data_IF_727304835505
#
_entry.id   IF_727304835505
#
_cell.length_a   1.000
_cell.length_b   1.000
_cell.length_c   1.000
_cell.angle_alpha   90.00
_cell.angle_beta   90.00
_cell.angle_gamma   90.00
#
_symmetry.space_group_name_H-M   'P 1'
#
loop_
_entity.id
_entity.type
_entity.pdbx_description
1 polymer ?
#
# COMPACT_ATOMS: atom_id res chain seq x y z
N UNK A 1 28.35 -16.80 -0.52
CA UNK A 1 28.02 -16.08 0.13
C UNK A 1 26.53 -16.79 0.84
N UNK A 2 26.48 -16.45 2.14
CA UNK A 2 25.35 -17.36 2.65
C UNK A 2 24.31 -16.40 3.33
N UNK A 3 23.52 -16.76 2.67
CA UNK A 3 22.10 -16.03 2.55
C UNK A 3 21.54 -16.02 4.44
N UNK A 4 21.46 -14.83 5.21
CA UNK A 4 21.18 -14.51 6.13
C UNK A 4 19.83 -14.64 6.61
N UNK A 5 18.93 -14.45 7.11
CA UNK A 5 17.77 -14.42 7.90
C UNK A 5 16.59 -13.22 7.53
N UNK A 6 17.52 -11.88 7.00
CA UNK A 6 17.20 -10.97 6.50
C UNK A 6 16.29 -10.74 5.34
N UNK A 7 17.55 -11.51 4.82
CA UNK A 7 17.69 -11.80 2.71
C UNK A 7 16.33 -12.48 2.64
N UNK A 8 16.20 -13.61 3.87
CA UNK A 8 15.05 -14.72 3.50
C UNK A 8 14.10 -14.07 3.85
N UNK A 9 13.59 -13.47 4.98
CA UNK A 9 12.50 -12.24 5.23
C UNK A 9 12.31 -11.62 3.77
N UNK A 10 12.62 -10.61 3.42
CA UNK A 10 12.99 -9.75 2.38
C UNK A 10 12.39 -10.74 0.95
N UNK A 11 13.31 -11.53 0.96
CA UNK A 11 12.63 -12.45 -0.42
C UNK A 11 11.00 -12.96 0.12
N UNK A 12 11.17 -13.37 0.93
CA UNK A 12 9.46 -14.10 1.51
C UNK A 12 8.35 -13.12 0.80
N UNK A 13 8.34 -12.11 2.07
CA UNK A 13 7.30 -10.80 2.00
C UNK A 13 7.16 -10.31 0.49
N UNK A 14 8.73 -9.51 -0.21
CA UNK A 14 8.36 -9.39 -1.25
C UNK A 14 7.56 -10.50 -2.34
N UNK A 15 7.73 -11.57 -2.57
CA UNK A 15 7.00 -12.68 -3.51
C UNK A 15 5.43 -13.18 -2.82
N UNK A 16 5.41 -12.96 -1.47
CA UNK A 16 3.80 -13.40 -1.17
C UNK A 16 3.01 -12.58 -1.47
N UNK A 17 3.50 -11.15 -1.27
CA UNK A 17 2.27 -9.93 -1.72
C UNK A 17 1.95 -10.08 -3.33
N UNK A 18 2.63 -10.60 -4.31
CA UNK A 18 2.13 -11.03 -5.96
C UNK A 18 0.95 -11.90 -5.76
N UNK A 19 0.77 -12.72 -4.73
CA UNK A 19 -0.70 -13.46 -4.78
C UNK A 19 -2.17 -12.62 -4.45
N UNK A 20 -1.75 -11.82 -3.53
CA UNK A 20 -3.04 -11.02 -3.61
C UNK A 20 -3.24 -10.07 -4.48
N UNK A 21 -1.81 -9.26 -5.33
CA UNK A 21 -2.39 -8.34 -6.56
C UNK A 21 -2.48 -9.22 -7.22
N UNK A 22 -2.17 -10.37 -7.98
CA UNK A 22 -2.86 -11.20 -9.11
C UNK A 22 -4.66 -11.51 -8.55
N UNK A 23 -4.82 -11.77 -7.72
CA UNK A 23 -5.83 -12.22 -7.02
C UNK A 23 -7.04 -10.71 -7.48
N UNK A 24 -6.13 -9.05 -6.59
CA UNK A 24 -7.09 -8.04 -7.07
C UNK A 24 -7.32 -7.97 -8.51
N UNK A 25 -6.11 -8.45 -9.53
CA UNK A 25 -6.31 -7.66 -10.74
C UNK A 25 -7.40 -8.84 -12.03
N UNK A 26 -7.17 -10.15 -11.60
CA UNK A 26 -7.59 -10.98 -12.29
C UNK A 26 -9.08 -11.61 -11.69
N UNK A 27 -9.27 -11.44 -10.70
CA UNK A 27 -10.38 -12.04 -10.09
C UNK A 27 -11.31 -11.09 -8.87
N UNK A 28 -11.26 -10.02 -8.66
CA UNK A 28 -11.51 -9.02 -7.98
C UNK A 28 -12.78 -9.62 -7.12
N UNK A 29 -13.74 -10.36 -8.16
CA UNK A 29 -15.13 -10.92 -7.26
C UNK A 29 -14.99 -11.87 -6.89
N UNK A 30 -14.18 -12.54 -6.50
CA UNK A 30 -13.50 -14.22 -5.92
C UNK A 30 -13.56 -13.68 -4.54
N UNK A 31 -14.45 -15.26 -4.02
CA UNK A 31 -14.66 -14.76 -2.40
C UNK A 31 -13.33 -15.18 -1.68
N UNK A 32 -12.26 -15.41 -2.18
CA UNK A 32 -10.96 -15.73 -1.21
C UNK A 32 -10.01 -14.26 -1.40
N UNK A 33 -10.24 -13.46 -2.56
CA UNK A 33 -9.42 -12.10 -3.21
C UNK A 33 -9.38 -11.79 -1.80
N UNK A 34 -10.71 -11.14 -1.42
CA UNK A 34 -10.36 -10.22 -0.03
C UNK A 34 -10.05 -10.74 1.19
N UNK A 35 -10.39 -12.27 1.62
CA UNK A 35 -9.85 -12.87 2.66
C UNK A 35 -8.13 -13.18 2.49
N UNK A 36 -7.61 -13.47 1.25
CA UNK A 36 -5.75 -13.83 1.14
C UNK A 36 -5.29 -12.17 1.00
N UNK A 37 -6.39 -11.45 0.77
CA UNK A 37 -5.29 -9.87 0.98
C UNK A 37 -5.10 -9.64 2.00
N UNK A 38 -6.17 -9.48 3.14
CA UNK A 38 -6.44 -9.38 4.50
C UNK A 38 -5.16 -10.00 5.61
N UNK A 39 -4.98 -11.70 4.58
CA UNK A 39 -4.05 -12.40 5.52
C UNK A 39 -2.62 -12.09 5.25
N UNK A 40 -2.59 -11.69 3.79
CA UNK A 40 -0.89 -11.48 3.77
C UNK A 40 -0.54 -9.85 4.48
N UNK A 41 -1.65 -8.90 4.63
CA UNK A 41 -1.48 -7.69 5.26
C UNK A 41 -1.50 -7.70 6.57
N UNK A 42 -2.18 -8.72 7.21
CA UNK A 42 -2.10 -9.32 8.73
C UNK A 42 -0.65 -9.38 8.83
N UNK A 43 0.30 -10.57 8.29
CA UNK A 43 1.34 -11.20 8.46
C UNK A 43 2.25 -9.95 7.86
N UNK A 44 2.30 -9.24 6.79
CA UNK A 44 3.23 -8.09 6.89
C UNK A 44 3.45 -6.91 8.05
N UNK A 45 2.23 -6.60 8.45
CA UNK A 45 1.99 -6.08 9.63
C UNK A 45 2.57 -6.58 11.19
N UNK A 46 2.79 -8.18 11.22
CA UNK A 46 3.19 -8.61 12.32
C UNK A 46 4.51 -8.82 12.18
N UNK A 47 5.29 -9.28 11.14
CA UNK A 47 6.55 -8.94 10.54
C UNK A 47 7.47 -7.68 10.57
N UNK A 48 6.54 -6.33 10.02
CA UNK A 48 6.95 -5.12 10.69
C UNK A 48 6.70 -4.77 12.07
N UNK A 49 5.86 -5.15 12.49
CA UNK A 49 5.68 -4.34 14.36
C UNK A 49 7.23 -5.37 14.90
N UNK A 50 7.44 -6.76 14.64
CA UNK A 50 8.37 -7.40 14.87
C UNK A 50 9.77 -6.93 14.97
N UNK A 51 10.59 -6.56 13.71
CA UNK A 51 11.31 -6.49 13.00
C UNK A 51 11.35 -4.52 13.94
N UNK A 52 10.56 -3.84 13.62
CA UNK A 52 10.18 -2.51 13.85
C UNK A 52 10.50 -2.08 15.52
N UNK A 53 10.23 -3.33 16.05
CA UNK A 53 9.87 -3.25 18.01
C UNK A 53 11.59 -3.67 18.08
N UNK A 54 11.94 -5.07 17.17
CA UNK A 54 13.47 -5.14 17.79
C UNK A 54 14.38 -4.24 17.54
N UNK A 55 14.53 -3.41 16.10
CA UNK A 55 15.49 -1.52 16.46
C UNK A 55 15.20 -0.70 16.92
N UNK A 56 13.85 -0.54 18.21
CA UNK A 56 13.30 0.29 19.08
C UNK A 56 14.23 -0.11 19.89
N UNK A 57 14.38 -1.72 20.36
CA UNK A 57 14.88 -2.34 21.47
C UNK A 57 16.16 -2.16 21.70
N UNK A 58 17.66 -2.17 20.19
CA UNK A 58 18.37 -2.40 19.83
C UNK A 58 18.80 -1.02 20.22
N UNK A 59 18.24 -0.04 19.79
CA UNK A 59 19.21 1.62 19.05
C UNK A 59 19.50 2.46 20.53
N UNK A 60 21.10 1.87 20.58
CA UNK A 60 21.80 2.73 21.29
C UNK A 60 21.70 4.22 21.65
N UNK A 61 20.90 5.22 21.07
CA UNK A 61 20.91 6.59 20.47
C UNK A 61 19.05 6.45 21.65
N UNK A 62 17.84 5.16 21.36
CA UNK A 62 17.14 5.51 22.18
C UNK A 62 15.75 6.07 20.98
N UNK A 63 14.55 5.76 22.14
CA UNK A 63 13.35 6.11 21.22
C UNK A 63 13.19 7.76 20.21
N UNK A 64 13.55 8.30 21.46
CA UNK A 64 13.55 9.93 21.30
C UNK A 64 14.13 10.40 20.49
N UNK A 65 15.65 9.81 19.91
CA UNK A 65 16.55 10.39 19.14
C UNK A 65 16.16 9.49 17.76
N UNK A 66 15.39 8.63 17.83
CA UNK A 66 15.42 8.16 16.29
C UNK A 66 13.54 8.80 16.00
N UNK A 67 12.93 9.13 16.66
CA UNK A 67 11.94 10.53 16.91
C UNK A 67 12.54 11.70 15.89
N UNK A 68 13.25 12.22 16.79
CA UNK A 68 14.30 13.52 16.37
C UNK A 68 14.46 13.05 14.73
N UNK A 69 14.95 12.39 14.28
CA UNK A 69 15.87 11.75 12.79
C UNK A 69 14.49 12.30 12.17
N UNK A 70 13.65 11.43 12.40
CA UNK A 70 12.35 11.25 11.89
C UNK A 70 12.03 12.75 11.15
N UNK A 71 12.03 13.77 11.93
CA UNK A 71 11.83 15.45 11.87
C UNK A 71 12.67 16.00 10.64
N UNK A 72 13.62 15.38 10.43
CA UNK A 72 14.15 16.15 8.93
C UNK A 72 15.02 14.79 8.07
N UNK A 73 15.15 15.09 6.82
CA UNK A 73 15.42 14.39 5.72
C UNK A 73 16.49 14.45 6.16
N UNK A 74 17.56 14.65 7.04
CA UNK A 74 19.06 14.22 6.95
C UNK A 74 18.91 13.48 7.70
N UNK A 75 18.12 13.05 8.99
CA UNK A 75 17.61 12.37 9.72
C UNK A 75 17.05 11.14 9.35
N UNK A 76 15.87 11.19 8.39
CA UNK A 76 15.43 10.34 7.96
C UNK A 76 16.79 9.39 6.83
N UNK A 77 17.67 9.99 6.64
CA UNK A 77 18.85 9.66 5.11
C UNK A 77 19.75 8.89 6.20
N UNK A 78 20.00 9.28 8.06
CA UNK A 78 21.02 8.47 8.86
C UNK A 78 20.25 7.87 9.34
N UNK A 79 19.03 7.50 9.59
CA UNK A 79 18.26 6.35 9.42
C UNK A 79 17.97 5.43 8.76
N UNK A 80 18.24 5.08 7.23
CA UNK A 80 18.63 4.25 6.42
C UNK A 80 19.57 4.41 5.99
N UNK A 81 20.76 4.47 6.81
CA UNK A 81 22.22 3.81 6.45
C UNK A 81 22.04 3.36 7.28
N UNK A 82 21.47 2.84 8.17
CA UNK A 82 21.58 1.90 8.96
C UNK A 82 21.07 0.69 8.70
N UNK A 83 21.47 0.07 8.76
CA UNK A 83 21.18 -1.98 7.80
C UNK A 83 19.83 -2.19 8.24
N UNK A 84 19.50 -2.33 9.68
CA UNK A 84 18.17 -2.80 10.33
C UNK A 84 16.68 -1.78 10.61
N UNK A 85 17.00 -0.88 9.57
CA UNK A 85 15.43 -0.05 9.08
C UNK A 85 15.02 -0.40 8.16
N UNK A 86 15.69 -0.93 7.01
CA UNK A 86 15.59 -1.05 5.65
C UNK A 86 14.84 -1.93 6.03
N UNK A 87 14.58 -3.18 6.14
CA UNK A 87 13.97 -4.36 5.84
C UNK A 87 12.25 -3.95 6.53
N UNK A 88 12.50 -3.48 7.66
CA UNK A 88 10.95 -3.01 8.30
C UNK A 88 10.22 -2.32 7.34
N UNK A 89 11.04 -0.83 6.89
CA UNK A 89 10.85 0.22 5.68
C UNK A 89 10.54 -0.35 4.52
N UNK A 90 10.85 -1.49 4.04
CA UNK A 90 10.07 -2.41 2.93
C UNK A 90 9.02 -3.23 2.93
N UNK A 91 8.51 -3.66 4.26
CA UNK A 91 7.58 -4.91 4.37
C UNK A 91 6.69 -3.89 4.90
N UNK A 92 6.62 -2.35 5.42
CA UNK A 92 5.73 -1.35 5.82
C UNK A 92 5.16 -0.65 4.20
N UNK A 93 6.28 -0.75 3.08
CA UNK A 93 5.51 -0.29 2.08
C UNK A 93 4.73 -1.62 1.60
N UNK A 94 5.65 -2.53 1.28
CA UNK A 94 4.12 -3.96 1.31
C UNK A 94 2.89 -3.51 1.40
N UNK A 95 2.88 -3.44 3.03
CA UNK A 95 1.83 -4.08 3.93
C UNK A 95 0.54 -2.92 3.25
N UNK A 96 0.89 -1.06 3.29
CA UNK A 96 0.64 -0.06 2.99
C UNK A 96 -0.11 -0.03 1.18
N UNK A 97 0.82 -0.32 0.63
CA UNK A 97 0.51 -0.61 -1.14
C UNK A 97 -0.70 -1.30 -1.53
N UNK A 98 -0.71 -2.33 -0.51
CA UNK A 98 -1.85 -3.47 -0.58
C UNK A 98 -2.91 -3.37 0.40
N UNK A 99 -2.67 -2.44 1.18
CA UNK A 99 -4.11 -2.17 1.64
C UNK A 99 -4.77 -1.22 0.80
N UNK A 100 -3.61 -0.28 -0.03
CA UNK A 100 -4.42 1.16 -0.75
C UNK A 100 -5.05 0.25 -2.26
N UNK A 101 -4.11 -0.81 -2.79
CA UNK A 101 -4.74 -1.47 -3.98
C UNK A 101 -6.38 -2.23 -3.26
N UNK A 102 -6.10 -2.97 -2.22
CA UNK A 102 -7.69 -3.57 -1.63
C UNK A 102 -8.50 -2.42 -1.62
N UNK A 103 -8.24 -1.69 -0.69
CA UNK A 103 -9.01 0.02 -0.87
C UNK A 103 -9.91 0.19 -2.67
N UNK A 104 -9.08 0.37 -3.26
CA UNK A 104 -9.31 0.54 -4.36
C UNK A 104 -10.18 -0.07 -5.30
N UNK A 105 -9.85 -1.53 -5.57
CA UNK A 105 -10.76 -2.31 -6.02
C UNK A 105 -12.29 -2.39 -4.88
N UNK A 106 -12.20 -2.70 -3.77
CA UNK A 106 -13.13 -2.28 -3.19
C UNK A 106 -14.11 -1.32 -3.23
N UNK A 107 -13.68 0.16 -3.15
CA UNK A 107 -14.04 1.37 -3.94
C UNK A 107 -14.62 0.85 -5.20
N UNK A 108 -14.13 0.55 -6.41
CA UNK A 108 -14.46 0.60 -7.32
C UNK A 108 -15.62 -0.12 -8.04
N UNK A 109 -15.64 -1.50 -7.34
CA UNK A 109 -16.67 -2.44 -7.22
C UNK A 109 -18.08 -2.10 -6.52
N UNK A 110 -18.06 -1.09 -5.70
CA UNK A 110 -19.07 -0.71 -4.71
C UNK A 110 -19.61 0.59 -5.43
N UNK A 111 -18.90 1.40 -6.22
CA UNK A 111 -19.55 2.14 -7.71
C UNK A 111 -20.07 1.78 -8.19
N UNK A 112 -21.45 1.82 -8.73
CA UNK A 112 -22.27 1.57 -9.52
C UNK A 112 -21.65 1.90 -10.91
N UNK A 113 -21.11 3.35 -11.60
CA UNK A 113 -20.31 3.43 -12.35
C UNK A 113 -18.18 3.06 -12.18
N UNK A 114 -18.38 2.58 -11.26
CA UNK A 114 -17.24 1.83 -11.58
C UNK A 114 -16.29 2.02 -12.86
N UNK A 115 -14.90 1.92 -12.62
CA UNK A 115 -13.61 1.94 -13.72
C UNK A 115 -13.67 0.63 -14.51
N UNK A 116 -13.80 0.44 -15.79
CA UNK A 116 -13.62 -1.16 -16.39
C UNK A 116 -12.59 -1.90 -15.81
N UNK A 117 -12.34 -3.32 -15.93
CA UNK A 117 -11.43 -3.94 -15.47
C UNK A 117 -9.92 -3.32 -16.16
N UNK A 118 -10.30 -2.81 -17.91
CA UNK A 118 -8.99 -2.63 -18.25
C UNK A 118 -8.09 -1.20 -17.96
N UNK A 119 -8.95 -0.54 -17.21
CA UNK A 119 -8.83 1.02 -16.75
C UNK A 119 -8.24 0.62 -15.19
N UNK A 120 -8.54 -0.56 -14.42
CA UNK A 120 -8.34 -0.45 -13.12
C UNK A 120 -6.68 -1.50 -13.46
N UNK A 121 -6.97 -2.01 -14.27
CA UNK A 121 -5.20 -3.03 -14.24
C UNK A 121 -3.95 -1.66 -14.09
N UNK A 122 -3.58 -0.77 -15.10
CA UNK A 122 -2.80 0.32 -14.77
C UNK A 122 -2.79 0.66 -13.40
N UNK A 123 -3.97 1.62 -12.69
CA UNK A 123 -4.03 1.86 -11.18
C UNK A 123 -3.17 0.90 -10.31
N UNK A 124 -3.52 -0.85 -10.28
CA UNK A 124 -3.58 -1.09 -9.76
C UNK A 124 -1.89 -1.49 -9.87
N UNK A 125 -1.58 -1.51 -10.93
CA UNK A 125 -0.23 -1.59 -11.30
C UNK A 125 0.73 -1.04 -10.69
N UNK A 126 0.53 0.50 -10.76
CA UNK A 126 1.13 1.61 -10.56
C UNK A 126 1.24 1.51 -9.05
N UNK A 127 0.01 0.83 -8.36
CA UNK A 127 0.05 1.07 -7.36
C UNK A 127 0.55 0.12 -6.30
N UNK A 128 0.94 -0.79 -6.92
CA UNK A 128 1.97 -1.87 -6.28
C UNK A 128 3.81 -1.59 -6.51
N UNK A 129 3.90 -0.54 -7.34
CA UNK A 129 4.75 -0.11 -7.52
C UNK A 129 5.59 1.32 -7.25
N UNK A 130 4.30 1.99 -7.20
CA UNK A 130 4.58 3.35 -6.51
C UNK A 130 2.67 3.70 -5.84
N UNK A 131 2.17 2.68 -5.08
CA UNK A 131 1.19 3.26 -4.15
C UNK A 131 0.33 4.50 -4.64
N UNK A 132 1.05 5.45 -4.03
CA UNK A 132 0.73 7.16 -4.41
C UNK A 132 0.24 7.26 -5.52
N UNK A 133 0.53 6.85 -6.66
CA UNK A 133 0.38 7.24 -8.25
C UNK A 133 -0.54 6.27 -8.63
N UNK A 134 -0.69 5.14 -8.33
CA UNK A 134 -1.68 4.53 -8.60
C UNK A 134 -3.02 4.40 -8.24
N UNK A 135 -3.07 5.05 -6.88
CA UNK A 135 -4.37 5.81 -6.29
C UNK A 135 -4.05 7.41 -7.11
N UNK A 136 -3.35 8.39 -7.34
CA UNK A 136 -3.98 9.22 -8.26
C UNK A 136 -4.56 8.92 -9.32
N UNK A 137 -3.87 8.41 -9.87
CA UNK A 137 -4.31 7.82 -11.42
C UNK A 137 -6.02 7.47 -11.32
N UNK A 138 -6.10 6.89 -10.46
CA UNK A 138 -7.54 6.02 -10.56
C UNK A 138 -8.56 7.66 -9.98
N UNK A 139 -8.29 8.04 -8.87
CA UNK A 139 -8.94 9.61 -8.87
C UNK A 139 -9.34 9.86 -9.80
N UNK A 140 -7.99 10.45 -11.20
CA UNK A 140 -8.34 11.51 -12.08
C UNK A 140 -8.95 10.49 -13.14
N UNK A 141 -8.72 9.26 -13.83
CA UNK A 141 -9.98 8.40 -14.17
C UNK A 141 -10.99 8.12 -13.82
N UNK A 142 -11.52 8.25 -12.74
CA UNK A 142 -12.97 8.26 -12.18
C UNK A 142 -13.81 9.47 -12.20
N UNK A 143 -12.65 10.59 -12.13
CA UNK A 143 -13.47 12.10 -12.52
C UNK A 143 -13.74 12.54 -13.99
N UNK A 144 -12.51 11.82 -14.49
CA UNK A 144 -12.65 12.06 -15.85
C UNK A 144 -14.22 11.21 -16.84
N UNK A 145 -14.10 10.14 -15.72
CA UNK A 145 -15.57 9.38 -16.48
C UNK A 145 -16.74 10.04 -15.81
N UNK A 146 -16.98 10.63 -14.88
CA UNK A 146 -18.19 11.30 -14.09
C UNK A 146 -18.19 12.66 -14.81
N UNK A 147 -17.39 13.18 -15.73
CA UNK A 147 -17.80 14.25 -16.27
C UNK A 147 -17.98 13.81 -17.85
N UNK A 148 -17.40 13.20 -18.31
CA UNK A 148 -17.81 12.45 -19.38
C UNK A 148 -19.22 11.57 -19.84
N UNK A 149 -19.99 11.12 -18.47
CA UNK A 149 -21.19 11.07 -17.85
C UNK A 149 -22.16 11.82 -17.88
N UNK A 150 -21.96 13.03 -17.76
CA UNK A 150 -22.62 14.72 -18.09
C UNK A 150 -23.19 14.85 -15.95
N UNK A 151 -22.54 13.81 -15.14
CA UNK A 151 -23.46 14.40 -14.15
C UNK A 151 -22.39 15.36 -13.19
N UNK A 152 -20.91 16.07 -13.42
CA UNK A 152 -20.34 16.83 -12.98
C UNK A 152 -21.37 17.80 -13.15
N UNK A 153 -22.69 18.49 -13.63
CA UNK A 153 -23.80 19.89 -13.53
C UNK A 153 -24.56 19.09 -12.84
N UNK A 154 -25.08 17.83 -12.27
CA UNK A 154 -26.12 17.49 -11.60
C UNK A 154 -26.12 17.95 -9.48
N UNK A 155 -24.46 18.38 -9.10
CA UNK A 155 -24.60 18.84 -7.79
C UNK A 155 -24.20 20.13 -8.00
N UNK A 156 -25.77 20.65 -8.06
CA UNK A 156 -26.18 21.98 -7.35
C UNK A 156 -25.70 22.18 -6.21
N UNK A 157 -26.21 23.04 -4.98
CA UNK A 157 -26.00 22.78 -3.68
C UNK A 157 -27.58 22.72 -3.25
N UNK A 158 -26.78 21.50 -2.14
CA UNK A 158 -28.61 20.96 -1.74
C UNK A 158 -28.49 22.20 -0.69
N UNK A 159 -29.81 22.88 -0.84
CA UNK A 159 -30.36 23.73 -0.13
C UNK A 159 -30.75 23.08 1.17
N UNK A 160 -30.00 23.14 2.25
CA UNK A 160 -30.53 23.30 3.96
C UNK A 160 -31.78 23.95 4.17
N UNK A 161 -32.87 23.23 4.30
CA UNK A 161 -33.83 24.12 4.51
C UNK A 161 -34.05 23.28 6.28
#
# INVERSE_FOLDING_TARGET
MTMTTDDMVFIFCSNVVFIPWLALMIAPKWKWTSPITKAVVLMSCVVYTIYFASQMRNSKEGVLAMYMDMGTLDGIAKLFRGDGILLPAWVHYLAFDLVAGHYLVQKNMEDPNGLPKLAMAPCLFLNMMAGPMGMLLYVVLRAASDCISGKCCSKGPEKTS
#
